data_IF_170805606694
#
_entry.id   IF_170805606694
#
_cell.length_a   1.000
_cell.length_b   1.000
_cell.length_c   1.000
_cell.angle_alpha   90.00
_cell.angle_beta   90.00
_cell.angle_gamma   90.00
#
_symmetry.space_group_name_H-M   'P 1'
#
loop_
_entity.id
_entity.type
_entity.pdbx_description
1 polymer ?
#
# COMPACT_ATOMS: atom_id res chain seq x y z
N UNK A 1 19.67 5.98 3.64
CA UNK A 1 19.64 4.39 3.12
C UNK A 1 20.48 4.05 2.44
N UNK A 2 20.59 2.55 2.81
CA UNK A 2 21.69 1.73 2.08
C UNK A 2 20.67 1.35 1.01
N UNK A 3 21.53 0.87 -0.10
CA UNK A 3 21.11 0.37 -1.30
C UNK A 3 19.52 -0.84 -0.95
N UNK A 4 20.56 -1.39 -0.35
CA UNK A 4 19.47 -3.04 0.15
C UNK A 4 18.69 -2.80 1.10
N UNK A 5 18.90 -1.64 1.84
CA UNK A 5 17.47 -1.56 2.50
C UNK A 5 16.28 -0.65 2.19
N UNK A 6 16.53 0.11 1.04
CA UNK A 6 15.67 0.18 -0.35
C UNK A 6 15.04 -0.41 -0.82
N UNK A 7 15.67 -1.53 -0.68
CA UNK A 7 15.51 -2.83 -1.82
C UNK A 7 14.31 -2.80 -0.83
N UNK A 8 15.06 -3.50 0.27
CA UNK A 8 13.44 -4.06 0.89
C UNK A 8 12.02 -3.58 1.34
N UNK A 9 12.14 -1.95 1.29
CA UNK A 9 11.44 -1.08 1.86
C UNK A 9 10.66 -1.20 0.37
N UNK A 10 11.23 -1.23 -0.84
CA UNK A 10 10.22 -1.16 -1.99
C UNK A 10 9.43 -2.67 -2.58
N UNK A 11 9.82 -3.74 -1.99
CA UNK A 11 9.32 -4.93 -1.96
C UNK A 11 7.99 -5.06 -1.03
N UNK A 12 7.97 -4.31 0.08
CA UNK A 12 7.59 -4.24 1.45
C UNK A 12 6.15 -3.30 1.14
N UNK A 13 6.58 -2.03 0.26
CA UNK A 13 5.50 -1.01 -0.11
C UNK A 13 5.00 -1.83 -1.65
N UNK A 14 5.76 -2.58 -2.09
CA UNK A 14 4.81 -3.20 -3.37
C UNK A 14 3.76 -4.30 -2.90
N UNK A 15 4.55 -5.22 -2.10
CA UNK A 15 3.26 -6.44 -1.23
C UNK A 15 2.03 -5.28 -0.62
N UNK A 16 2.28 -4.28 0.14
CA UNK A 16 1.52 -3.63 0.58
C UNK A 16 0.63 -3.08 -0.31
N UNK A 17 0.62 -2.85 -1.49
CA UNK A 17 -0.13 -2.09 -2.44
C UNK A 17 -1.13 -3.44 -2.82
N UNK A 18 -0.29 -4.28 -3.34
CA UNK A 18 -0.76 -5.30 -3.60
C UNK A 18 -1.96 -5.92 -2.56
N UNK A 19 -2.39 -5.79 -1.77
CA UNK A 19 -3.00 -6.40 -0.29
C UNK A 19 -4.34 -5.24 -0.66
N UNK A 20 -4.01 -3.80 -0.94
CA UNK A 20 -4.44 -2.77 -1.06
C UNK A 20 -5.67 -2.76 -1.96
N UNK A 21 -4.75 -3.41 -3.41
CA UNK A 21 -5.54 -4.32 -4.59
C UNK A 21 -7.33 -5.08 -4.06
N UNK A 22 -6.42 -5.63 -3.05
CA UNK A 22 -7.41 -7.22 -3.13
C UNK A 22 -8.61 -6.29 -2.34
N UNK A 23 -8.18 -5.63 -1.02
CA UNK A 23 -9.40 -5.06 -0.37
C UNK A 23 -10.26 -4.24 -1.36
N UNK A 24 -9.89 -3.21 -2.32
CA UNK A 24 -10.85 -2.96 -3.62
C UNK A 24 -11.77 -4.16 -4.22
N UNK A 25 -10.94 -5.42 -4.81
CA UNK A 25 -11.71 -6.66 -5.41
C UNK A 25 -12.68 -6.90 -4.31
N UNK A 26 -12.40 -6.83 -2.86
CA UNK A 26 -13.83 -7.00 -1.83
C UNK A 26 -14.35 -6.22 -1.77
N UNK A 27 -14.33 -4.81 -2.29
CA UNK A 27 -15.40 -3.99 -2.19
C UNK A 27 -16.17 -3.93 -3.26
N UNK A 28 -15.95 -4.24 -4.37
CA UNK A 28 -16.28 -4.45 -5.55
C UNK A 28 -17.47 -6.16 -5.08
N UNK A 29 -16.98 -7.13 -5.03
CA UNK A 29 -17.90 -8.05 -3.93
C UNK A 29 -19.28 -7.91 -3.42
N UNK A 30 -18.49 -7.36 -2.60
CA UNK A 30 -19.88 -6.72 -1.43
C UNK A 30 -20.39 -5.82 -2.48
N UNK A 31 -20.28 -4.21 -2.97
CA UNK A 31 -21.02 -4.25 -3.81
C UNK A 31 -22.15 -4.94 -4.62
N UNK A 32 -21.20 -5.98 -5.55
CA UNK A 32 -22.04 -6.73 -6.21
C UNK A 32 -23.14 -7.37 -5.35
N UNK A 33 -22.95 -7.87 -3.87
CA UNK A 33 -23.63 -8.87 -3.57
C UNK A 33 -23.42 -10.25 -3.64
N UNK A 34 -21.91 -10.37 -4.36
CA UNK A 34 -21.85 -11.93 -4.94
C UNK A 34 -20.21 -12.15 -4.33
N UNK A 35 -20.27 -12.39 -2.96
CA UNK A 35 -19.44 -13.31 -2.17
C UNK A 35 -19.82 -14.43 -1.42
N UNK A 36 -19.61 -15.54 -0.91
CA UNK A 36 -19.24 -16.54 -0.46
C UNK A 36 -18.66 -16.72 1.11
N UNK A 37 -19.58 -17.53 2.13
CA UNK A 37 -18.89 -17.48 3.62
C UNK A 37 -17.01 -17.29 3.40
N UNK A 38 -16.64 -18.23 2.74
CA UNK A 38 -15.16 -17.93 2.80
C UNK A 38 -14.73 -16.29 1.95
N UNK A 39 -14.95 -15.98 1.42
CA UNK A 39 -14.95 -14.77 0.76
C UNK A 39 -14.54 -13.52 1.90
N UNK A 40 -15.66 -13.46 3.18
CA UNK A 40 -15.84 -13.06 3.98
C UNK A 40 -14.66 -13.57 5.21
N UNK A 41 -14.39 -14.43 5.05
CA UNK A 41 -13.18 -15.09 6.13
C UNK A 41 -11.96 -14.44 5.44
N UNK A 42 -11.53 -14.23 4.19
CA UNK A 42 -10.53 -14.29 3.70
C UNK A 42 -10.44 -12.48 3.93
N UNK A 43 -11.53 -11.65 3.58
CA UNK A 43 -11.81 -10.29 3.94
C UNK A 43 -11.16 -9.77 5.18
N UNK A 44 -11.61 -10.70 6.47
CA UNK A 44 -10.98 -9.97 7.73
C UNK A 44 -9.11 -10.55 7.55
N UNK A 45 -9.05 -11.65 7.32
CA UNK A 45 -7.59 -11.95 7.19
C UNK A 45 -6.64 -10.72 6.21
N UNK A 46 -7.21 -10.71 5.14
CA UNK A 46 -6.44 -9.53 4.43
C UNK A 46 -6.63 -7.76 4.97
N UNK A 47 -7.85 -7.29 5.94
CA UNK A 47 -7.90 -6.40 6.74
C UNK A 47 -6.31 -6.70 7.79
N UNK A 48 -6.08 -7.15 8.39
CA UNK A 48 -5.83 -7.72 9.79
C UNK A 48 -3.85 -7.97 9.20
N UNK A 49 -3.49 -8.52 8.12
CA UNK A 49 -2.27 -8.31 7.03
C UNK A 49 -2.12 -7.07 6.60
N UNK A 50 -3.30 -5.64 6.25
CA UNK A 50 -2.95 -4.85 5.53
C UNK A 50 -2.36 -3.77 7.25
N UNK A 51 -3.19 -4.11 8.14
CA UNK A 51 -2.29 -3.54 8.98
C UNK A 51 -1.22 -3.50 9.90
N UNK A 52 -1.29 -4.92 9.65
CA UNK A 52 0.83 -5.56 9.77
C UNK A 52 1.29 -5.11 8.39
N UNK A 53 1.11 -5.10 7.69
CA UNK A 53 2.09 -4.62 6.74
C UNK A 53 1.96 -2.86 6.56
N UNK A 54 0.92 -1.76 7.15
CA UNK A 54 1.14 -0.64 7.16
C UNK A 54 2.11 -0.42 8.14
N UNK A 55 2.37 -1.37 9.29
CA UNK A 55 3.23 -1.00 10.77
C UNK A 55 4.44 -1.31 9.73
N UNK A 56 4.75 -2.10 8.95
CA UNK A 56 6.53 -2.53 8.89
C UNK A 56 6.77 -1.44 7.95
N UNK A 57 5.60 -0.64 6.58
CA UNK A 57 6.12 0.20 6.20
C UNK A 57 6.17 1.20 7.09
N UNK A 58 5.57 1.90 7.68
CA UNK A 58 6.02 2.94 8.43
C UNK A 58 7.39 3.09 9.47
N UNK A 59 7.17 1.77 9.91
CA UNK A 59 9.10 1.50 10.82
C UNK A 59 9.60 1.47 9.74
N UNK A 60 9.61 1.63 8.19
CA UNK A 60 10.48 1.69 7.64
C UNK A 60 11.00 3.16 6.54
N UNK A 61 9.78 4.03 6.62
CA UNK A 61 9.74 5.35 5.67
C UNK A 61 9.92 6.42 6.95
N UNK A 62 10.53 7.10 6.17
CA UNK A 62 10.55 8.19 7.90
C UNK A 62 9.60 9.42 7.49
N UNK A 63 8.60 9.58 6.32
CA UNK A 63 8.47 10.48 5.64
C UNK A 63 7.39 10.35 4.54
N UNK A 64 6.45 11.55 4.01
CA UNK A 64 5.87 11.22 2.81
C UNK A 64 4.68 10.24 2.84
N UNK A 65 4.71 9.38 3.87
CA UNK A 65 3.48 8.86 4.16
C UNK A 65 1.93 8.92 4.21
N UNK A 66 1.09 9.01 3.17
CA UNK A 66 -0.16 9.13 3.95
C UNK A 66 -0.61 9.00 5.44
N UNK A 67 -1.45 9.59 6.06
CA UNK A 67 -1.60 9.92 7.53
C UNK A 67 -2.28 7.79 8.17
N UNK A 68 -1.41 7.69 9.13
CA UNK A 68 -1.53 6.19 9.62
C UNK A 68 -3.24 6.01 9.91
N UNK A 69 -3.91 7.06 10.53
CA UNK A 69 -5.52 7.48 11.18
C UNK A 69 -6.12 7.27 9.88
N UNK A 70 -5.61 7.62 8.38
CA UNK A 70 -6.58 7.90 7.66
C UNK A 70 -7.05 6.19 6.93
N UNK A 71 -5.62 5.53 6.70
CA UNK A 71 -5.90 3.90 7.13
C UNK A 71 -6.89 3.28 7.63
N UNK A 72 -6.49 3.81 9.01
CA UNK A 72 -7.07 3.16 10.28
C UNK A 72 -8.51 3.23 10.07
N UNK A 73 -8.81 4.77 10.25
CA UNK A 73 -10.38 4.30 9.88
C UNK A 73 -10.97 3.98 8.81
N UNK A 74 -10.63 3.76 7.31
CA UNK A 74 -10.92 3.00 6.29
C UNK A 74 -10.76 1.36 6.48
N UNK A 75 -10.18 0.68 7.48
CA UNK A 75 -10.30 -0.27 7.48
C UNK A 75 -11.64 -0.77 8.46
N UNK A 76 -11.26 0.22 9.30
CA UNK A 76 -12.84 0.38 10.60
C UNK A 76 -13.68 0.54 10.07
N UNK A 77 -13.50 1.17 9.10
CA UNK A 77 -15.30 1.54 8.18
C UNK A 77 -15.88 0.66 7.61
N UNK A 78 -15.17 -0.49 6.94
CA UNK A 78 -15.04 -1.61 6.48
C UNK A 78 -15.27 -2.96 7.31
N UNK A 79 -15.62 -3.28 8.65
CA UNK A 79 -15.71 -4.32 9.57
C UNK A 79 -15.97 -5.56 9.00
N UNK A 80 -17.24 -5.72 7.78
CA UNK A 80 -17.33 -7.21 7.10
C UNK A 80 -17.94 -7.11 5.37
N UNK A 81 -17.44 -8.47 4.85
CA UNK A 81 -18.04 -8.08 3.37
C UNK A 81 -20.37 -7.53 3.79
N UNK A 82 -20.17 -8.52 3.90
CA UNK A 82 -21.66 -8.58 4.95
C UNK A 82 -22.47 -7.02 4.92
N UNK A 83 -21.63 -6.27 6.12
CA UNK A 83 -21.71 -4.93 6.89
C UNK A 83 -21.75 -4.43 5.43
N UNK A 84 -20.43 -4.26 4.71
CA UNK A 84 -20.34 -3.18 3.27
C UNK A 84 -21.42 -3.52 2.51
N UNK A 85 -22.20 -4.87 2.09
CA UNK A 85 -23.32 -5.54 1.01
C UNK A 85 -24.47 -4.22 1.63
N UNK A 86 -24.26 -4.17 2.98
CA UNK A 86 -25.48 -3.82 3.39
C UNK A 86 -26.06 -2.26 3.35
N UNK A 87 -24.55 -1.57 3.02
CA UNK A 87 -24.32 -0.14 2.85
C UNK A 87 -25.63 0.34 1.58
N UNK A 88 -25.92 1.50 2.08
CA UNK A 88 -26.53 2.85 0.79
C UNK A 88 -24.84 2.70 0.19
N UNK A 89 -25.89 2.41 -1.28
CA UNK A 89 -24.93 3.19 -2.66
C UNK A 89 -23.45 3.90 -2.46
N UNK A 90 -24.11 4.91 -1.89
CA UNK A 90 -23.59 6.41 -1.58
C UNK A 90 -22.72 6.09 -0.46
N UNK A 91 -22.88 5.00 0.67
CA UNK A 91 -21.57 5.56 2.09
C UNK A 91 -20.92 4.39 0.95
N UNK A 92 -21.03 3.45 0.06
CA UNK A 92 -19.39 2.44 -0.41
C UNK A 92 -19.06 3.36 -1.61
N UNK A 93 -19.78 4.35 -2.11
CA UNK A 93 -19.11 5.11 -2.86
C UNK A 93 -18.22 5.71 -2.44
N UNK A 94 -18.57 6.42 -1.15
CA UNK A 94 -17.84 7.36 -0.13
C UNK A 94 -16.62 6.61 0.11
N UNK A 95 -16.64 5.54 0.54
CA UNK A 95 -15.84 4.24 1.08
C UNK A 95 -14.48 4.19 0.04
N UNK A 96 -15.18 4.12 -1.18
CA UNK A 96 -14.00 3.56 -2.44
C UNK A 96 -13.54 4.42 -2.90
N UNK A 97 -13.97 5.68 -2.70
CA UNK A 97 -13.56 6.95 -3.14
C UNK A 97 -12.39 7.87 -1.33
N UNK A 98 -12.50 7.30 -0.44
CA UNK A 98 -11.19 7.08 0.31
C UNK A 98 -10.22 6.11 0.01
N UNK A 99 -10.64 4.81 -0.51
CA UNK A 99 -9.54 4.38 -0.73
C UNK A 99 -9.23 4.26 -1.53
N UNK A 100 -9.51 5.19 -2.65
CA UNK A 100 -8.77 5.72 -3.99
C UNK A 100 -7.83 6.39 -3.34
N UNK A 101 -8.04 7.74 -3.32
CA UNK A 101 -7.30 9.09 -2.51
C UNK A 101 -5.88 8.42 -1.39
N UNK A 102 -6.38 7.12 -0.77
CA UNK A 102 -4.94 6.57 -0.17
C UNK A 102 -4.36 5.67 -0.87
N UNK A 103 -4.52 5.17 -1.33
CA UNK A 103 -4.06 4.31 -2.85
C UNK A 103 -3.01 5.16 -3.36
N UNK A 104 -3.42 6.49 -4.40
CA UNK A 104 -2.76 7.29 -4.86
C UNK A 104 -1.60 7.93 -4.08
N UNK A 105 -1.79 8.04 -2.70
CA UNK A 105 -0.56 8.68 -1.88
C UNK A 105 0.29 7.83 -2.11
N UNK A 106 -0.36 6.34 -1.65
CA UNK A 106 0.69 5.53 -1.52
C UNK A 106 1.92 5.09 -2.98
N UNK A 107 0.95 5.35 -4.10
CA UNK A 107 2.04 5.29 -5.31
C UNK A 107 2.87 6.16 -5.33
N UNK A 108 2.13 7.61 -5.13
CA UNK A 108 3.32 8.85 -5.00
C UNK A 108 4.77 8.05 -4.11
N UNK A 109 4.37 7.66 -3.06
CA UNK A 109 5.62 6.91 -2.04
C UNK A 109 6.47 6.36 -3.02
N UNK A 110 5.61 5.05 -3.58
CA UNK A 110 6.65 3.92 -4.09
C UNK A 110 7.08 4.99 -5.21
N UNK A 111 6.59 5.35 -6.02
CA UNK A 111 7.18 6.21 -7.06
C UNK A 111 8.69 7.26 -6.61
N UNK A 112 8.44 7.69 -5.65
CA UNK A 112 9.50 8.44 -4.67
C UNK A 112 10.71 7.69 -4.63
N UNK A 113 10.35 6.23 -3.64
CA UNK A 113 11.33 5.25 -3.69
C UNK A 113 11.78 4.46 -4.60
N UNK A 114 11.10 4.29 -5.61
CA UNK A 114 12.07 4.15 -7.25
C UNK A 114 12.87 4.93 -7.86
N UNK A 115 12.99 6.32 -7.61
CA UNK A 115 13.04 7.53 -7.88
C UNK A 115 14.60 7.42 -6.78
N UNK A 116 14.60 7.41 -5.70
CA UNK A 116 15.98 6.87 -4.92
C UNK A 116 16.90 5.96 -5.42
N UNK A 117 16.12 4.72 -5.13
CA UNK A 117 17.07 3.92 -5.91
C UNK A 117 17.53 3.50 -6.92
N UNK A 118 16.97 4.27 -8.07
CA UNK A 118 17.27 4.78 -9.39
C UNK A 118 19.00 5.41 -9.39
N UNK A 119 18.50 6.83 -8.53
CA UNK A 119 19.78 7.56 -8.35
C UNK A 119 20.87 7.38 -7.57
N UNK A 120 20.67 5.98 -6.76
CA UNK A 120 21.67 5.64 -6.06
C UNK A 120 22.51 4.43 -7.49
N UNK A 121 21.61 3.81 -8.04
CA UNK A 121 22.67 3.34 -8.75
C UNK A 121 23.43 4.19 -10.15
N UNK A 122 23.06 5.22 -10.72
CA UNK A 122 24.05 5.97 -11.43
C UNK A 122 24.55 7.26 -10.86
N UNK A 123 24.48 7.30 -9.44
CA UNK A 123 26.00 8.08 -8.90
C UNK A 123 27.28 6.88 -8.27
N UNK A 124 26.61 5.42 -8.39
CA UNK A 124 27.67 4.74 -8.09
C UNK A 124 28.53 4.57 -9.39
N UNK A 125 27.97 4.17 -10.61
CA UNK A 125 28.93 3.89 -11.71
C UNK A 125 29.46 5.08 -11.79
N UNK A 126 29.08 6.36 -11.55
CA UNK A 126 30.04 7.67 -12.00
C UNK A 126 31.16 7.72 -10.81
N UNK A 127 31.16 7.70 -9.92
CA UNK A 127 32.62 7.63 -8.63
C UNK A 127 33.33 6.26 -9.20
N UNK A 128 32.55 5.48 -9.62
CA UNK A 128 33.84 4.56 -9.96
C UNK A 128 34.54 4.72 -11.42
N UNK A 129 34.26 5.41 -12.45
CA UNK A 129 34.84 6.00 -13.24
C UNK A 129 35.91 6.89 -13.23
N UNK A 130 35.63 7.53 -12.21
CA UNK A 130 36.72 8.99 -11.91
C UNK A 130 37.59 8.43 -11.23
N UNK A 131 37.48 7.56 -10.08
CA UNK A 131 38.57 7.10 -9.47
C UNK A 131 39.20 5.86 -10.12
N UNK A 132 38.94 5.23 -11.63
CA UNK A 132 39.92 4.44 -12.34
C UNK A 132 40.86 5.39 -12.91
N UNK A 133 40.74 6.58 -13.15
CA UNK A 133 41.46 7.50 -13.70
C UNK A 133 42.38 8.84 -12.58
N UNK A 134 42.82 8.23 -11.89
CA UNK A 134 43.90 8.81 -11.47
C UNK A 134 45.14 7.92 -10.71
N UNK A 135 44.97 6.39 -11.12
CA UNK A 135 46.30 5.64 -11.51
C UNK A 135 47.06 5.79 -12.36
#
# INVERSE_FOLDING_TARGET
>A
MTKKKVEKVLEQVESFLECWKQFNHYLGLAHAKKFKPEDEAHFLELKSLIVQQLEFVFAAIESGCPPKEDVLNLISGAPSLRFLSELPEQSLRALESQWHKIYIAWLSVLGQLKVHYQSDDSKSILGGILKGKKE
#
